data_IF_155611391702
#
_entry.id   IF_155611391702
#
_cell.length_a   1.000
_cell.length_b   1.000
_cell.length_c   1.000
_cell.angle_alpha   90.00
_cell.angle_beta   90.00
_cell.angle_gamma   90.00
#
_symmetry.space_group_name_H-M   'P 1'
#
loop_
_entity.id
_entity.type
_entity.pdbx_description
1 polymer ?
#
# COMPACT_ATOMS: atom_id res chain seq x y z
N UNK A 1 -1.64 11.89 0.63
CA UNK A 1 -2.73 11.81 -0.91
C UNK A 1 -2.19 10.31 -1.78
N UNK A 2 -1.65 9.20 -0.99
CA UNK A 2 -1.98 7.55 -1.38
C UNK A 2 -3.26 7.11 -1.36
N UNK A 3 -3.90 7.57 -0.50
CA UNK A 3 -5.22 6.96 -0.35
C UNK A 3 -6.13 7.22 -1.09
N UNK A 4 -5.95 8.53 -1.50
CA UNK A 4 -7.32 9.04 -2.78
C UNK A 4 -7.39 8.36 -4.24
N UNK A 5 -6.44 7.64 -4.59
CA UNK A 5 -5.73 6.68 -5.34
C UNK A 5 -6.44 5.65 -5.60
N UNK A 6 -6.02 4.61 -4.11
CA UNK A 6 -6.77 3.45 -3.77
C UNK A 6 -8.01 3.00 -4.11
N UNK A 7 -8.22 4.67 -3.66
CA UNK A 7 -9.99 4.50 -3.24
C UNK A 7 -10.84 4.90 -5.13
N UNK A 8 -10.13 4.82 -5.99
CA UNK A 8 -10.88 5.00 -7.20
C UNK A 8 -10.88 3.35 -7.66
N UNK A 9 -10.03 2.45 -7.36
CA UNK A 9 -9.63 1.24 -8.37
C UNK A 9 -10.39 0.39 -7.78
N UNK A 10 -11.42 0.02 -6.48
CA UNK A 10 -11.90 -1.37 -5.59
C UNK A 10 -13.05 -1.94 -6.60
N UNK A 11 -13.63 -2.34 -7.32
CA UNK A 11 -14.46 -2.91 -7.71
C UNK A 11 -15.69 -3.28 -6.68
N UNK A 12 -17.28 -3.05 -6.79
CA UNK A 12 -18.14 -2.46 -5.68
C UNK A 12 -18.12 -4.17 -4.93
N UNK A 13 -17.67 -5.29 -6.25
CA UNK A 13 -17.85 -6.59 -5.27
C UNK A 13 -16.80 -6.52 -4.58
N UNK A 14 -15.73 -6.45 -3.97
CA UNK A 14 -14.70 -6.81 -3.20
C UNK A 14 -15.24 -5.56 -1.95
N UNK A 15 -16.11 -4.67 -1.73
CA UNK A 15 -16.61 -4.12 -0.48
C UNK A 15 -17.80 -4.98 -0.08
N UNK A 16 -18.48 -5.76 -0.41
CA UNK A 16 -19.55 -6.46 0.19
C UNK A 16 -18.86 -8.15 0.64
N UNK A 17 -17.61 -8.16 0.47
CA UNK A 17 -16.90 -9.24 0.92
C UNK A 17 -15.85 -9.13 2.08
N UNK A 18 -15.47 -7.51 2.14
CA UNK A 18 -14.74 -7.10 3.46
C UNK A 18 -15.53 -6.51 4.03
N UNK A 19 -17.10 -6.04 3.78
CA UNK A 19 -18.16 -6.13 4.77
C UNK A 19 -18.57 -7.15 5.56
N UNK A 20 -18.59 -8.14 4.96
CA UNK A 20 -18.92 -9.45 5.62
C UNK A 20 -18.08 -10.15 6.55
N UNK A 21 -17.24 -9.80 6.52
CA UNK A 21 -15.90 -10.44 7.26
C UNK A 21 -15.74 -9.48 8.52
N UNK A 22 -16.28 -8.19 8.26
CA UNK A 22 -16.43 -6.80 10.00
C UNK A 22 -17.43 -7.46 10.68
N UNK A 23 -18.56 -7.96 9.86
CA UNK A 23 -19.96 -8.05 10.64
C UNK A 23 -20.18 -9.28 11.32
N UNK A 24 -19.05 -10.14 11.49
CA UNK A 24 -19.30 -11.42 11.71
C UNK A 24 -18.58 -11.41 13.39
N UNK A 25 -18.18 -10.34 13.85
CA UNK A 25 -17.42 -10.44 15.32
C UNK A 25 -17.25 -9.07 15.94
N UNK A 26 -18.47 -8.98 15.92
CA UNK A 26 -18.64 -7.89 17.00
C UNK A 26 -20.33 -8.36 17.99
N UNK A 27 -20.08 -9.45 18.44
CA UNK A 27 -21.09 -9.68 19.88
C UNK A 27 -20.15 -10.68 20.43
N UNK A 28 -19.48 -10.52 21.40
CA UNK A 28 -19.83 -10.26 23.36
C UNK A 28 -18.58 -9.67 23.30
N UNK A 29 -18.99 -8.19 23.80
CA UNK A 29 -18.13 -7.68 24.98
C UNK A 29 -18.39 -6.66 25.36
N UNK A 30 -20.05 -6.88 26.30
CA UNK A 30 -20.50 -6.12 27.42
C UNK A 30 -20.92 -7.38 28.36
N UNK A 31 -20.26 -7.03 29.66
CA UNK A 31 -20.56 -7.18 30.63
C UNK A 31 -19.93 -8.08 32.11
N UNK A 32 -19.02 -7.74 32.53
CA UNK A 32 -18.24 -7.47 33.62
C UNK A 32 -18.42 -6.21 34.57
N UNK A 33 -19.13 -6.03 35.50
CA UNK A 33 -18.94 -5.23 36.18
C UNK A 33 -17.44 -5.68 37.29
N UNK A 34 -17.00 -4.66 37.71
CA UNK A 34 -15.98 -4.31 38.72
C UNK A 34 -16.70 -4.85 40.09
N UNK A 35 -15.80 -5.59 40.74
CA UNK A 35 -16.06 -6.15 42.37
C UNK A 35 -14.78 -5.62 43.01
N UNK A 36 -14.57 -4.13 43.35
CA UNK A 36 -13.46 -3.34 43.64
C UNK A 36 -13.83 -3.87 45.41
N UNK A 37 -13.04 -4.16 46.51
CA UNK A 37 -12.90 -4.66 47.43
C UNK A 37 -13.94 -3.23 48.14
N UNK A 38 -14.13 -3.68 49.42
CA UNK A 38 -14.14 -3.01 50.33
C UNK A 38 -13.43 -4.36 51.33
N UNK A 39 -12.66 -4.01 52.77
CA UNK A 39 -12.18 -3.99 53.81
C UNK A 39 -13.26 -3.42 54.66
N UNK A 40 -13.74 -3.72 55.58
CA UNK A 40 -13.71 -3.39 56.62
C UNK A 40 -14.20 -4.76 57.84
N UNK A 41 -12.97 -4.54 58.75
CA UNK A 41 -13.63 -5.51 60.09
C UNK A 41 -13.94 -5.54 61.18
N UNK A 42 -15.01 -6.98 61.82
CA UNK A 42 -14.70 -7.51 62.88
C UNK A 42 -15.76 -8.06 63.52
N UNK A 43 -15.86 -9.13 64.21
CA UNK A 43 -14.92 -9.91 65.02
C UNK A 43 -15.45 -11.71 65.36
N UNK A 44 -14.75 -12.24 65.76
CA UNK A 44 -14.70 -13.74 66.33
C UNK A 44 -16.05 -14.24 66.84
N UNK A 45 -16.20 -15.52 66.17
CA UNK A 45 -16.69 -16.72 66.87
C UNK A 45 -17.09 -17.95 66.75
N UNK A 46 -16.29 -18.72 66.72
CA UNK A 46 -17.11 -20.05 67.09
C UNK A 46 -17.81 -20.77 66.43
N UNK A 47 -17.29 -22.28 65.59
CA UNK A 47 -18.00 -23.30 65.00
C UNK A 47 -17.31 -24.07 64.24
N UNK A 48 -16.85 -25.00 64.35
CA UNK A 48 -15.98 -26.15 63.73
C UNK A 48 -17.59 -26.94 63.05
N UNK A 49 -17.77 -27.13 62.14
CA UNK A 49 -18.69 -27.64 61.51
C UNK A 49 -18.20 -28.49 59.85
N UNK A 50 -17.26 -29.07 59.80
CA UNK A 50 -16.48 -29.82 58.88
C UNK A 50 -17.58 -30.77 58.35
N UNK A 51 -18.49 -30.62 57.13
CA UNK A 51 -19.19 -30.79 55.80
C UNK A 51 -18.64 -31.36 55.25
N UNK A 52 -17.93 -32.74 55.45
CA UNK A 52 -17.17 -33.79 53.82
C UNK A 52 -18.42 -33.13 53.06
N UNK A 53 -18.51 -32.30 51.87
CA UNK A 53 -19.05 -32.46 50.71
C UNK A 53 -18.80 -33.17 49.98
N UNK A 54 -18.97 -34.02 49.83
CA UNK A 54 -18.69 -35.52 48.45
C UNK A 54 -19.12 -34.22 47.34
N UNK A 55 -17.55 -34.10 46.79
CA UNK A 55 -17.54 -33.59 45.63
C UNK A 55 -18.12 -34.60 44.63
N UNK A 56 -19.41 -34.50 43.70
CA UNK A 56 -19.99 -35.44 42.99
C UNK A 56 -18.15 -35.99 41.81
N UNK A 57 -17.68 -37.14 41.47
CA UNK A 57 -17.14 -37.24 40.78
C UNK A 57 -17.01 -37.09 39.19
N UNK A 58 -18.17 -36.26 38.84
CA UNK A 58 -18.64 -36.09 37.47
C UNK A 58 -18.45 -34.41 37.40
N UNK A 59 -18.63 -33.37 38.38
CA UNK A 59 -18.42 -32.37 37.95
C UNK A 59 -16.77 -32.08 37.98
N UNK A 60 -15.66 -32.69 38.90
CA UNK A 60 -14.46 -32.75 38.52
C UNK A 60 -13.55 -33.14 37.05
N UNK A 61 -14.57 -33.71 36.66
CA UNK A 61 -14.55 -34.26 34.94
C UNK A 61 -14.72 -33.26 34.12
N UNK A 62 -15.81 -32.43 34.25
CA UNK A 62 -16.22 -31.52 33.42
C UNK A 62 -15.37 -30.32 33.42
N UNK A 63 -14.70 -29.94 34.47
CA UNK A 63 -13.88 -28.91 34.49
C UNK A 63 -12.40 -29.41 33.80
N UNK A 64 -12.00 -30.40 34.32
CA UNK A 64 -10.78 -31.13 33.42
C UNK A 64 -11.35 -31.06 31.89
N UNK A 65 -12.15 -31.51 31.55
CA UNK A 65 -12.21 -30.91 29.96
C UNK A 65 -12.50 -30.02 29.41
N UNK A 66 -13.10 -29.06 30.34
CA UNK A 66 -12.53 -27.32 29.78
C UNK A 66 -11.31 -27.03 30.10
N UNK A 67 -10.42 -27.56 31.31
CA UNK A 67 -9.30 -26.81 31.07
C UNK A 67 -8.51 -27.23 29.86
N UNK A 68 -8.67 -28.64 29.60
CA UNK A 68 -8.28 -29.29 27.85
C UNK A 68 -8.61 -28.17 26.93
N UNK A 69 -9.78 -28.32 27.24
CA UNK A 69 -10.09 -27.47 25.81
C UNK A 69 -9.72 -26.23 25.50
N UNK A 70 -9.59 -25.15 26.48
CA UNK A 70 -8.94 -23.82 26.51
C UNK A 70 -7.44 -24.43 26.22
N UNK A 71 -6.96 -25.00 26.59
CA UNK A 71 -5.24 -25.65 26.06
C UNK A 71 -5.01 -26.20 25.33
N UNK A 72 -6.07 -26.36 24.20
CA UNK A 72 -6.20 -27.01 23.10
C UNK A 72 -6.30 -26.14 21.73
N UNK A 73 -7.70 -25.04 22.37
CA UNK A 73 -7.57 -23.91 21.82
C UNK A 73 -6.52 -22.55 21.67
N UNK A 74 -5.89 -22.73 22.95
CA UNK A 74 -4.60 -22.35 22.68
C UNK A 74 -3.06 -22.39 21.77
N UNK A 75 -3.35 -23.98 21.56
CA UNK A 75 -2.60 -24.49 20.46
C UNK A 75 -3.11 -24.86 18.95
N UNK A 76 -4.24 -23.93 18.93
CA UNK A 76 -4.79 -24.26 17.81
C UNK A 76 -5.63 -25.03 17.03
N UNK A 77 -5.79 -26.22 18.18
CA UNK A 77 -6.44 -27.76 18.15
C UNK A 77 -7.51 -27.42 17.97
N UNK A 78 -8.27 -26.91 17.13
CA UNK A 78 -9.98 -26.22 17.31
C UNK A 78 -10.72 -27.59 17.22
N UNK A 79 -10.19 -28.97 16.40
CA UNK A 79 -10.94 -30.23 16.18
C UNK A 79 -10.99 -30.77 17.50
N UNK A 80 -10.01 -31.14 18.21
CA UNK A 80 -9.69 -31.03 19.80
C UNK A 80 -10.75 -30.47 21.03
N UNK A 81 -10.51 -28.69 20.72
CA UNK A 81 -11.49 -28.00 21.36
C UNK A 81 -13.07 -28.52 21.44
N UNK A 82 -13.32 -28.52 20.14
CA UNK A 82 -14.56 -28.84 19.89
C UNK A 82 -15.03 -30.40 20.33
N UNK A 83 -14.29 -30.63 19.70
CA UNK A 83 -14.57 -32.59 20.89
C UNK A 83 -14.43 -32.69 22.55
N UNK A 84 -13.86 -31.54 23.13
CA UNK A 84 -13.49 -31.25 24.23
C UNK A 84 -14.67 -31.05 25.24
N UNK A 85 -15.23 -29.59 24.47
CA UNK A 85 -16.40 -28.57 24.68
C UNK A 85 -17.81 -29.81 24.49
N UNK A 86 -17.66 -30.32 23.84
CA UNK A 86 -19.14 -31.35 23.30
C UNK A 86 -19.09 -32.20 24.51
N UNK A 87 -17.91 -33.18 24.52
CA UNK A 87 -18.28 -34.55 26.26
C UNK A 87 -18.45 -33.05 26.93
N UNK A 88 -17.55 -31.93 27.56
CA UNK A 88 -18.56 -31.43 28.84
C UNK A 88 -19.89 -30.91 28.92
N UNK A 89 -19.95 -30.34 27.49
CA UNK A 89 -21.54 -30.41 27.75
C UNK A 89 -22.79 -31.24 27.68
N UNK A 90 -22.36 -32.66 27.42
CA UNK A 90 -22.89 -33.84 27.28
C UNK A 90 -22.90 -34.19 28.95
N UNK A 91 -22.08 -34.11 29.65
CA UNK A 91 -21.85 -34.63 31.56
C UNK A 91 -22.64 -33.59 32.06
N UNK A 92 -22.27 -32.12 31.63
CA UNK A 92 -22.82 -30.93 32.92
C UNK A 92 -24.18 -30.73 32.07
N UNK A 93 -24.76 -31.09 31.15
CA UNK A 93 -26.15 -30.28 30.60
C UNK A 93 -26.30 -28.91 30.53
N UNK A 94 -24.96 -28.49 30.63
CA UNK A 94 -24.59 -27.04 30.60
C UNK A 94 -25.13 -26.24 29.73
N UNK A 95 -25.91 -24.91 29.27
CA UNK A 95 -26.34 -24.40 27.78
C UNK A 95 -25.47 -24.00 27.42
N UNK A 96 -24.70 -23.01 28.41
CA UNK A 96 -23.11 -22.05 28.00
C UNK A 96 -22.37 -23.14 27.31
N UNK A 97 -21.36 -24.47 27.82
CA UNK A 97 -21.14 -25.17 26.68
C UNK A 97 -21.61 -26.02 25.54
N UNK A 98 -22.65 -26.11 25.94
CA UNK A 98 -23.47 -26.50 24.17
C UNK A 98 -23.14 -25.29 23.25
N UNK A 99 -23.33 -23.73 23.82
CA UNK A 99 -23.50 -23.14 22.90
C UNK A 99 -22.09 -22.92 22.66
N UNK A 100 -20.79 -22.75 23.15
CA UNK A 100 -19.65 -22.44 22.93
C UNK A 100 -18.88 -23.90 21.87
N UNK A 101 -19.58 -25.20 22.45
CA UNK A 101 -19.53 -26.37 21.27
C UNK A 101 -19.84 -25.91 20.02
N UNK A 102 -21.63 -25.29 19.67
CA UNK A 102 -22.01 -24.68 18.58
C UNK A 102 -21.27 -24.14 17.81
N UNK A 103 -21.14 -22.70 18.60
CA UNK A 103 -19.82 -21.60 18.20
C UNK A 103 -18.63 -22.29 17.61
N UNK A 104 -18.00 -22.88 18.37
CA UNK A 104 -16.75 -23.52 17.50
C UNK A 104 -17.11 -24.39 16.64
N UNK A 105 -18.05 -25.37 16.62
CA UNK A 105 -18.06 -26.40 14.85
C UNK A 105 -18.98 -25.32 13.62
N UNK A 106 -19.55 -24.53 13.67
CA UNK A 106 -19.81 -23.16 12.72
C UNK A 106 -18.23 -22.08 12.52
N UNK A 107 -17.56 -21.90 13.29
CA UNK A 107 -16.17 -21.76 13.19
C UNK A 107 -15.32 -22.48 12.05
N UNK A 108 -15.15 -23.64 12.54
CA UNK A 108 -14.71 -24.61 12.17
C UNK A 108 -15.00 -25.39 10.54
N UNK A 109 -16.16 -25.37 10.51
CA UNK A 109 -17.12 -24.98 9.04
C UNK A 109 -16.88 -23.97 8.44
N UNK A 110 -16.65 -22.72 8.65
CA UNK A 110 -16.58 -21.44 8.35
C UNK A 110 -14.96 -21.53 7.78
N UNK A 111 -14.09 -22.02 8.87
CA UNK A 111 -12.63 -22.15 8.55
C UNK A 111 -12.28 -22.91 7.18
N UNK A 112 -12.80 -24.43 7.27
CA UNK A 112 -12.73 -25.20 6.06
C UNK A 112 -13.23 -24.46 4.92
N UNK A 113 -14.05 -23.70 5.02
CA UNK A 113 -15.08 -23.46 3.68
C UNK A 113 -13.80 -22.74 3.05
N UNK A 114 -13.65 -21.08 3.87
CA UNK A 114 -12.46 -20.72 4.05
C UNK A 114 -11.26 -21.22 3.08
N UNK A 115 -10.89 -22.17 3.37
CA UNK A 115 -9.86 -22.69 3.03
C UNK A 115 -9.94 -23.17 1.33
N UNK A 116 -10.89 -23.91 1.42
CA UNK A 116 -11.27 -24.59 0.17
C UNK A 116 -11.63 -23.23 -0.77
N UNK A 117 -12.31 -22.60 -0.73
CA UNK A 117 -12.61 -20.91 -1.69
C UNK A 117 -11.50 -20.57 -2.04
N UNK A 118 -10.51 -20.32 -0.64
CA UNK A 118 -8.78 -19.95 -1.52
C UNK A 118 -7.97 -20.91 -2.14
N UNK A 119 -8.26 -21.99 -1.90
CA UNK A 119 -7.76 -23.02 -2.93
C UNK A 119 -8.11 -23.07 -4.05
N UNK A 120 -9.52 -22.53 -4.22
CA UNK A 120 -10.25 -22.86 -5.64
C UNK A 120 -9.91 -21.07 -6.23
N UNK A 121 -9.68 -20.51 -5.46
CA UNK A 121 -9.45 -18.96 -6.34
C UNK A 121 -7.98 -19.16 -6.73
N UNK A 122 -7.13 -19.75 -5.92
CA UNK A 122 -5.55 -20.27 -5.93
C UNK A 122 -5.39 -21.04 -7.70
N UNK A 123 -6.12 -21.48 -7.47
CA UNK A 123 -6.14 -22.95 -8.67
C UNK A 123 -6.48 -21.83 -10.05
N UNK A 124 -7.79 -21.22 -9.71
CA UNK A 124 -8.48 -20.10 -10.75
C UNK A 124 -7.24 -19.40 -11.21
N UNK A 125 -6.50 -18.25 -10.10
CA UNK A 125 -5.49 -17.41 -10.53
C UNK A 125 -4.37 -18.20 -11.20
N UNK A 126 -3.77 -19.52 -10.96
CA UNK A 126 -3.04 -19.83 -12.12
C UNK A 126 -3.01 -20.07 -13.37
N UNK A 127 -4.72 -21.04 -13.27
CA UNK A 127 -5.43 -21.06 -14.63
C UNK A 127 -5.51 -19.90 -15.78
N UNK A 128 -6.10 -18.73 -15.13
CA UNK A 128 -5.65 -17.45 -15.77
C UNK A 128 -4.73 -17.15 -16.29
N UNK A 129 -3.46 -17.17 -15.32
CA UNK A 129 -2.28 -17.18 -15.58
C UNK A 129 -1.59 -17.61 -17.01
N UNK A 130 -1.66 -18.81 -17.23
CA UNK A 130 -1.63 -19.62 -18.73
C UNK A 130 -2.61 -19.83 -19.34
N UNK A 131 -3.95 -19.06 -19.62
CA UNK A 131 -4.60 -18.85 -20.37
C UNK A 131 -3.97 -17.10 -20.79
N UNK A 132 -3.53 -16.43 -20.11
CA UNK A 132 -2.83 -14.68 -20.48
C UNK A 132 -1.64 -14.69 -21.04
N UNK A 133 -0.43 -16.05 -20.75
CA UNK A 133 0.34 -16.36 -21.46
C UNK A 133 0.11 -17.09 -22.77
N UNK A 134 -0.31 -17.92 -23.02
CA UNK A 134 -0.79 -18.59 -24.44
C UNK A 134 -1.48 -17.63 -25.19
N UNK A 135 -1.89 -16.19 -24.47
CA UNK A 135 -2.60 -15.49 -25.63
C UNK A 135 -1.65 -14.18 -25.71
N UNK A 136 -0.49 -13.89 -25.57
CA UNK A 136 0.72 -13.12 -25.09
C UNK A 136 0.27 -11.79 -24.43
N UNK A 137 -0.40 -11.92 -23.46
CA UNK A 137 -1.02 -10.93 -21.89
C UNK A 137 0.23 -10.95 -21.33
N UNK A 138 1.61 -11.07 -21.27
CA UNK A 138 2.32 -11.42 -19.90
C UNK A 138 2.33 -10.11 -18.79
N UNK A 139 2.06 -9.03 -19.40
CA UNK A 139 2.12 -7.74 -17.93
C UNK A 139 0.83 -8.48 -17.23
N UNK A 140 -0.47 -8.95 -18.07
CA UNK A 140 -1.63 -9.37 -16.92
C UNK A 140 -1.28 -10.14 -16.51
N UNK A 141 -0.31 -11.57 -17.32
CA UNK A 141 -0.42 -12.75 -16.36
C UNK A 141 0.48 -12.66 -15.28
N UNK A 142 1.35 -11.79 -15.30
CA UNK A 142 2.44 -11.08 -13.60
C UNK A 142 1.26 -10.77 -12.40
N UNK A 143 -0.21 -10.05 -13.24
CA UNK A 143 -1.27 -9.48 -12.22
C UNK A 143 -1.69 -10.95 -11.36
N UNK A 144 -2.25 -11.76 -12.17
CA UNK A 144 -2.50 -12.99 -11.61
C UNK A 144 -1.45 -14.02 -10.94
N UNK A 145 -0.39 -14.05 -11.36
CA UNK A 145 0.94 -14.59 -10.30
C UNK A 145 0.45 -13.94 -9.40
N UNK A 146 0.45 -12.67 -9.10
CA UNK A 146 0.69 -11.71 -7.65
C UNK A 146 -0.58 -12.38 -6.70
N UNK A 147 -1.75 -12.35 -7.78
CA UNK A 147 -3.07 -12.76 -7.04
C UNK A 147 -2.76 -14.25 -6.51
N UNK A 148 -2.72 -15.46 -6.82
CA UNK A 148 -2.06 -16.83 -6.88
C UNK A 148 -1.03 -16.72 -5.49
N UNK A 149 -0.07 -15.64 -5.50
CA UNK A 149 1.00 -15.59 -4.66
C UNK A 149 0.19 -15.19 -3.38
N UNK A 150 -0.68 -14.03 -3.41
CA UNK A 150 -1.36 -13.65 -2.15
C UNK A 150 -2.51 -14.63 -1.23
N UNK A 151 -2.48 -15.71 -2.53
CA UNK A 151 -3.52 -17.25 -2.28
C UNK A 151 -2.73 -18.08 -1.57
N UNK A 152 -1.33 -18.39 -2.39
CA UNK A 152 -0.55 -19.36 -2.08
C UNK A 152 -0.55 -19.55 -0.20
N UNK A 153 -0.45 -21.02 -0.21
CA UNK A 153 -0.23 -21.67 1.37
C UNK A 153 1.28 -21.34 1.67
N UNK A 154 1.70 -21.86 0.89
CA UNK A 154 3.61 -21.44 1.22
C UNK A 154 3.89 -20.37 0.14
N UNK A 155 4.56 -19.10 0.46
CA UNK A 155 4.19 -17.98 -0.28
C UNK A 155 5.99 -18.44 -1.34
N UNK A 156 6.96 -18.87 0.18
CA UNK A 156 7.53 -18.64 -0.75
C UNK A 156 8.40 -20.23 -1.16
N UNK A 157 7.55 -21.46 -1.51
CA UNK A 157 7.70 -22.48 -2.42
C UNK A 157 7.06 -22.10 -3.76
N UNK A 158 5.78 -20.84 -3.70
CA UNK A 158 5.32 -20.75 -5.16
C UNK A 158 6.32 -19.61 -5.76
N UNK A 159 6.67 -19.36 -5.50
CA UNK A 159 8.00 -18.32 -5.90
C UNK A 159 9.18 -18.77 -6.63
N UNK A 160 9.31 -20.18 -5.63
CA UNK A 160 10.71 -20.94 -6.30
C UNK A 160 10.04 -22.52 -7.84
N UNK A 161 8.64 -22.10 -7.80
CA UNK A 161 7.89 -22.99 -9.06
C UNK A 161 9.42 -22.07 -10.21
N UNK A 162 9.72 -23.40 -11.18
CA UNK A 162 10.32 -23.00 -12.38
C UNK A 162 9.67 -21.79 -13.13
N UNK A 163 8.35 -22.01 -13.17
CA UNK A 163 6.97 -21.20 -14.43
C UNK A 163 7.17 -19.87 -13.74
N UNK A 164 6.67 -19.26 -12.54
CA UNK A 164 6.61 -18.20 -11.81
C UNK A 164 8.35 -18.09 -11.72
N UNK A 165 9.33 -18.29 -11.32
CA UNK A 165 10.64 -17.49 -11.45
C UNK A 165 11.07 -16.92 -13.02
N UNK A 166 10.89 -18.04 -13.92
CA UNK A 166 10.65 -17.14 -15.24
C UNK A 166 10.17 -16.33 -15.42
N UNK A 167 8.69 -16.11 -15.06
CA UNK A 167 7.64 -14.99 -15.26
C UNK A 167 7.97 -13.84 -14.94
N UNK A 168 8.64 -14.09 -13.35
CA UNK A 168 9.08 -12.81 -12.94
C UNK A 168 10.32 -12.11 -13.39
N UNK A 169 11.29 -13.18 -13.69
CA UNK A 169 12.38 -12.93 -14.71
C UNK A 169 12.00 -11.77 -15.95
N UNK A 170 11.00 -12.19 -16.53
CA UNK A 170 10.47 -11.56 -17.61
C UNK A 170 9.70 -10.50 -17.41
N UNK A 171 9.04 -10.43 -16.11
CA UNK A 171 8.19 -9.40 -15.79
C UNK A 171 9.60 -8.19 -15.34
N UNK A 172 10.93 -8.39 -14.75
CA UNK A 172 11.99 -7.34 -14.29
C UNK A 172 12.57 -7.09 -15.67
N UNK A 173 12.66 -7.46 -16.29
CA UNK A 173 13.27 -7.44 -18.16
C UNK A 173 12.16 -6.31 -18.67
N UNK A 174 11.05 -6.77 -18.43
CA UNK A 174 9.70 -5.73 -19.76
C UNK A 174 9.60 -4.40 -18.47
N UNK A 175 9.61 -4.47 -17.06
CA UNK A 175 9.40 -3.49 -16.72
C UNK A 175 10.59 -2.28 -16.75
N UNK A 176 11.79 -2.82 -16.82
CA UNK A 176 12.73 -2.14 -17.42
C UNK A 176 12.81 -1.47 -19.04
N UNK A 177 12.41 -1.93 -19.52
CA UNK A 177 12.23 -1.84 -21.18
C UNK A 177 11.35 -1.24 -21.23
N UNK A 178 10.39 -0.77 -20.14
CA UNK A 178 8.92 0.18 -20.29
C UNK A 178 9.49 1.13 -19.71
N UNK A 179 10.26 1.58 -18.44
CA UNK A 179 10.88 1.89 -18.15
C UNK A 179 11.94 3.33 -19.30
N UNK A 180 12.55 2.56 -19.81
CA UNK A 180 13.40 3.03 -21.07
C UNK A 180 12.62 3.66 -22.05
N UNK A 181 11.59 3.07 -22.19
CA UNK A 181 10.79 3.68 -23.41
C UNK A 181 9.46 4.61 -22.73
N UNK A 182 9.80 4.76 -21.68
CA UNK A 182 9.06 5.88 -21.34
C UNK A 182 7.26 5.25 -20.71
N UNK A 183 7.22 3.99 -20.80
CA UNK A 183 5.88 3.73 -20.83
C UNK A 183 5.64 2.77 -19.11
N UNK A 184 5.34 4.33 -18.66
CA UNK A 184 5.72 5.06 -17.32
C UNK A 184 4.38 3.76 -16.05
N UNK A 185 2.92 3.79 -17.29
CA UNK A 185 1.77 3.08 -16.60
C UNK A 185 1.94 1.50 -16.73
N UNK A 186 2.79 0.85 -17.42
CA UNK A 186 2.64 -0.16 -17.69
C UNK A 186 4.34 -0.46 -16.90
N UNK A 187 5.18 -0.19 -16.73
CA UNK A 187 6.37 0.27 -15.90
C UNK A 187 5.66 0.10 -14.20
N UNK A 188 4.98 1.17 -14.09
CA UNK A 188 4.38 1.34 -12.40
C UNK A 188 3.36 -0.17 -12.30
N UNK A 189 2.86 -0.71 -13.24
CA UNK A 189 1.84 -2.20 -12.73
C UNK A 189 3.06 -2.97 -12.74
N UNK A 190 4.12 -3.19 -13.43
CA UNK A 190 5.12 -4.33 -13.43
C UNK A 190 5.51 -4.30 -11.50
N UNK A 191 6.21 -3.12 -11.52
CA UNK A 191 6.78 -2.61 -10.51
C UNK A 191 6.13 -3.07 -9.02
N UNK A 192 4.31 -3.12 -9.02
CA UNK A 192 3.66 -2.86 -8.36
C UNK A 192 3.85 -4.12 -7.80
N UNK A 193 3.24 -4.94 -8.85
CA UNK A 193 3.42 -6.50 -8.85
C UNK A 193 4.18 -6.72 -8.60
N UNK A 194 5.89 -6.72 -8.94
CA UNK A 194 7.03 -7.52 -8.26
C UNK A 194 7.27 -6.91 -6.94
N UNK A 195 6.97 -5.87 -6.62
CA UNK A 195 6.98 -5.29 -5.14
C UNK A 195 6.25 -6.28 -4.24
N UNK A 196 5.05 -7.03 -4.68
CA UNK A 196 4.31 -8.39 -4.21
C UNK A 196 4.63 -9.56 -4.09
N UNK A 197 5.10 -9.55 -4.86
CA UNK A 197 5.99 -11.21 -5.55
C UNK A 197 7.01 -11.34 -4.67
N UNK A 198 8.13 -9.81 -4.50
CA UNK A 198 9.60 -10.12 -3.87
C UNK A 198 9.55 -8.81 -2.95
N UNK A 199 8.79 -9.25 -2.22
CA UNK A 199 8.49 -7.82 -0.71
C UNK A 199 10.12 -7.60 -0.08
N UNK A 200 11.10 -8.81 -0.29
CA UNK A 200 12.32 -8.39 0.40
C UNK A 200 13.04 -7.81 -0.51
N UNK A 201 13.01 -7.25 -2.02
CA UNK A 201 13.70 -6.32 -2.42
C UNK A 201 13.45 -4.69 -2.37
N UNK A 202 14.23 -3.99 -1.70
CA UNK A 202 14.01 -2.72 -1.67
C UNK A 202 13.83 -2.01 -2.85
N UNK A 203 14.36 -2.47 -4.07
CA UNK A 203 14.43 -1.89 -4.94
C UNK A 203 13.51 -1.60 -5.85
N UNK A 204 12.36 -2.54 -6.00
CA UNK A 204 10.68 -2.62 -6.43
C UNK A 204 9.83 -1.15 -6.26
N UNK A 205 10.10 -1.21 -4.31
CA UNK A 205 9.28 0.26 -3.97
C UNK A 205 10.09 1.22 -4.70
N UNK A 206 11.66 1.50 -4.91
CA UNK A 206 12.13 2.23 -5.39
C UNK A 206 11.66 3.15 -6.64
N UNK A 207 11.56 2.07 -6.96
CA UNK A 207 11.32 2.17 -8.89
C UNK A 207 9.52 2.38 -8.99
N UNK A 208 8.69 1.70 -8.65
CA UNK A 208 7.09 2.10 -8.33
C UNK A 208 7.50 3.56 -8.17
N UNK A 209 7.94 3.85 -6.80
CA UNK A 209 7.68 5.33 -6.08
C UNK A 209 8.27 6.50 -7.48
N UNK A 210 9.24 5.71 -8.17
CA UNK A 210 9.61 6.82 -9.29
C UNK A 210 8.95 6.82 -10.56
N UNK A 211 8.64 6.22 -11.15
CA UNK A 211 7.63 5.69 -11.82
C UNK A 211 5.94 6.47 -11.81
N UNK A 212 5.63 6.44 -10.67
CA UNK A 212 4.04 6.78 -9.96
C UNK A 212 5.01 8.26 -9.73
N UNK A 213 5.91 8.83 -9.43
CA UNK A 213 6.39 10.71 -9.74
C UNK A 213 6.23 11.05 -11.10
N UNK A 214 6.16 10.19 -12.33
CA UNK A 214 6.24 10.66 -13.42
C UNK A 214 5.36 10.38 -13.64
N UNK A 215 4.32 9.62 -13.54
CA UNK A 215 2.72 9.66 -14.13
C UNK A 215 2.06 10.79 -13.05
N UNK A 216 2.44 11.14 -12.24
CA UNK A 216 1.86 12.17 -11.64
C UNK A 216 2.18 13.66 -12.01
N UNK A 217 3.54 13.53 -12.07
CA UNK A 217 4.12 15.46 -13.21
C UNK A 217 3.18 15.14 -14.52
N UNK A 218 2.68 13.97 -15.20
CA UNK A 218 2.50 14.25 -16.32
C UNK A 218 0.65 14.69 -15.92
N UNK A 219 0.69 13.82 -15.23
CA UNK A 219 -1.22 14.58 -14.84
C UNK A 219 -1.47 16.15 -14.54
N UNK A 220 0.00 16.35 -13.57
CA UNK A 220 -0.44 17.66 -13.35
C UNK A 220 -0.33 18.76 -14.44
N UNK A 221 0.70 18.67 -14.76
CA UNK A 221 1.86 19.60 -15.87
C UNK A 221 0.88 19.57 -17.16
N UNK A 222 0.78 18.21 -18.14
CA UNK A 222 0.40 17.66 -19.03
C UNK A 222 -0.94 16.83 -18.86
N UNK A 223 -2.09 17.17 -18.50
CA UNK A 223 -3.08 16.03 -18.35
C UNK A 223 -3.64 15.53 -19.73
N UNK A 224 -3.27 16.27 -20.82
CA UNK A 224 -4.40 15.16 -21.88
C UNK A 224 -3.30 14.33 -22.40
N UNK A 225 -1.72 14.24 -22.22
CA UNK A 225 -0.84 12.85 -22.00
C UNK A 225 -1.13 12.30 -20.89
N UNK A 226 -1.19 12.40 -19.86
CA UNK A 226 -1.84 11.27 -19.01
C UNK A 226 -3.03 10.67 -19.32
N UNK A 227 -4.03 11.86 -19.59
CA UNK A 227 -5.39 11.30 -20.24
C UNK A 227 -5.09 9.66 -21.16
N UNK A 228 -4.51 10.17 -22.19
CA UNK A 228 -3.81 9.18 -23.56
C UNK A 228 -3.45 7.96 -23.11
N UNK A 229 -2.60 7.94 -21.79
CA UNK A 229 -2.26 6.83 -21.49
C UNK A 229 -2.52 6.10 -20.66
N UNK A 230 -3.53 6.50 -19.86
CA UNK A 230 -4.76 5.94 -19.02
C UNK A 230 -5.75 5.12 -20.08
N UNK A 231 -6.30 6.03 -20.85
CA UNK A 231 -7.01 5.31 -22.19
C UNK A 231 -6.19 3.94 -23.21
N UNK A 232 -5.31 4.21 -23.25
CA UNK A 232 -4.31 2.76 -23.56
C UNK A 232 -4.11 1.96 -22.35
N UNK A 233 -3.92 2.08 -21.53
CA UNK A 233 -4.19 1.17 -20.16
C UNK A 233 -5.36 0.30 -19.78
N UNK A 234 -6.51 0.91 -19.77
CA UNK A 234 -8.16 0.52 -19.88
C UNK A 234 -8.11 -0.53 -21.04
N UNK A 235 -7.89 0.08 -22.50
CA UNK A 235 -8.18 -0.45 -23.54
C UNK A 235 -7.22 -2.21 -23.45
N UNK A 236 -6.47 -2.25 -22.77
CA UNK A 236 -5.45 -3.22 -23.16
C UNK A 236 -5.99 -4.07 -21.73
N UNK A 237 -6.24 -3.57 -20.42
CA UNK A 237 -6.79 -4.34 -19.56
C UNK A 237 -8.46 -5.14 -20.14
N UNK A 238 -8.90 -4.21 -20.38
CA UNK A 238 -10.28 -4.67 -21.12
C UNK A 238 -10.00 -6.05 -22.06
N UNK A 239 -9.28 -5.58 -22.86
CA UNK A 239 -8.80 -7.16 -23.74
C UNK A 239 -8.88 -8.02 -23.03
N UNK A 240 -7.67 -8.25 -22.09
CA UNK A 240 -7.51 -9.17 -21.17
C UNK A 240 -8.41 -9.63 -20.31
N UNK A 241 -9.65 -8.47 -19.53
CA UNK A 241 -10.53 -9.53 -18.84
C UNK A 241 -11.69 -10.13 -19.51
N UNK A 242 -11.62 -9.55 -21.24
CA UNK A 242 -12.54 -10.39 -22.15
C UNK A 242 -12.34 -11.44 -22.22
N UNK A 243 -11.13 -11.73 -22.47
CA UNK A 243 -10.10 -12.88 -22.72
C UNK A 243 -10.23 -13.82 -21.29
N UNK A 244 -10.28 -13.34 -19.84
CA UNK A 244 -10.66 -14.25 -18.63
C UNK A 244 -12.15 -14.39 -18.81
N UNK A 245 -13.27 -13.60 -19.53
CA UNK A 245 -14.34 -13.57 -19.02
C UNK A 245 -15.10 -13.18 -20.21
N UNK A 246 -15.42 -14.34 -21.06
CA UNK A 246 -16.24 -13.85 -22.15
C UNK A 246 -17.42 -13.40 -22.26
N UNK A 247 -18.24 -14.37 -21.07
CA UNK A 247 -19.79 -13.63 -20.98
C UNK A 247 -19.69 -12.92 -20.50
N UNK A 248 -19.25 -11.44 -20.12
CA UNK A 248 -19.71 -10.30 -20.11
C UNK A 248 -19.88 -9.82 -21.37
N UNK A 249 -21.15 -9.51 -21.09
CA UNK A 249 -21.95 -8.46 -22.33
C UNK A 249 -21.05 -7.55 -22.71
N UNK A 250 -20.73 -6.85 -23.55
CA UNK A 250 -20.32 -5.63 -23.78
C UNK A 250 -20.67 -4.95 -23.27
N UNK A 251 -19.76 -3.65 -22.38
CA UNK A 251 -20.47 -2.26 -22.25
C UNK A 251 -20.62 -1.86 -22.96
N UNK A 252 -22.01 -1.72 -23.54
CA UNK A 252 -21.97 -1.06 -24.50
C UNK A 252 -22.47 0.55 -24.38
N UNK A 253 -22.35 1.35 -22.94
CA UNK A 253 -22.02 1.99 -22.42
C UNK A 253 -21.26 2.43 -23.40
N UNK A 254 -20.76 3.55 -24.27
CA UNK A 254 -19.92 4.04 -24.54
C UNK A 254 -19.02 4.55 -22.72
N UNK A 255 -17.84 3.97 -22.19
CA UNK A 255 -18.26 5.49 -21.62
C UNK A 255 -18.57 6.63 -21.35
N UNK A 256 -19.45 7.21 -20.52
CA UNK A 256 -19.91 8.65 -20.60
C UNK A 256 -18.55 9.24 -20.47
N UNK A 257 -17.46 9.79 -21.37
CA UNK A 257 -17.05 10.78 -21.30
C UNK A 257 -17.42 12.04 -20.76
N UNK A 258 -18.25 11.98 -19.47
CA UNK A 258 -18.20 13.04 -18.70
C UNK A 258 -17.16 13.53 -18.70
N UNK A 259 -17.20 14.63 -19.62
CA UNK A 259 -15.84 15.52 -19.69
C UNK A 259 -15.94 16.16 -18.62
N UNK A 260 -15.15 15.87 -17.62
CA UNK A 260 -14.86 15.65 -16.46
C UNK A 260 -13.88 17.13 -15.91
N UNK A 261 -14.54 18.32 -16.04
CA UNK A 261 -13.40 19.04 -16.03
C UNK A 261 -12.48 19.33 -14.35
N UNK A 262 -12.70 18.24 -13.88
CA UNK A 262 -11.85 18.28 -12.92
C UNK A 262 -10.90 17.81 -13.11
N UNK A 263 -10.51 17.25 -14.24
CA UNK A 263 -8.89 17.40 -15.13
C UNK A 263 -8.33 18.59 -15.45
N UNK A 264 -9.30 20.12 -15.22
CA UNK A 264 -9.19 20.77 -16.20
C UNK A 264 -8.18 22.05 -14.75
N UNK A 265 -8.08 22.01 -13.39
CA UNK A 265 -7.46 22.82 -12.75
C UNK A 265 -6.29 23.06 -13.37
N UNK A 266 -6.07 24.21 -13.57
CA UNK A 266 -4.66 24.62 -14.19
C UNK A 266 -3.62 24.71 -13.07
N UNK A 267 -2.28 23.56 -13.40
CA UNK A 267 -1.65 23.77 -11.88
C UNK A 267 -1.04 25.08 -12.01
N UNK A 268 -1.23 26.16 -13.22
CA UNK A 268 -0.95 27.75 -12.31
C UNK A 268 -1.44 27.83 -11.01
N UNK A 269 -2.75 27.44 -10.86
CA UNK A 269 -3.51 28.24 -9.97
C UNK A 269 -3.14 27.10 -9.12
N UNK A 270 -2.81 25.77 -8.97
CA UNK A 270 -2.27 25.35 -7.67
C UNK A 270 -1.50 25.46 -7.44
N UNK A 271 -0.18 26.32 -7.74
CA UNK A 271 1.60 26.94 -7.54
C UNK A 271 1.22 28.24 -7.56
N UNK A 272 0.30 28.49 -7.42
CA UNK A 272 0.02 30.27 -7.02
C UNK A 272 0.50 30.73 -5.95
N UNK A 273 1.65 31.12 -5.89
CA UNK A 273 1.59 32.51 -4.70
C UNK A 273 2.74 31.24 -4.04
N UNK A 274 3.41 29.98 -4.48
CA UNK A 274 4.43 29.17 -3.91
C UNK A 274 5.84 30.61 -4.12
N UNK A 275 6.83 29.91 -3.26
CA UNK A 275 8.00 31.03 -2.90
C UNK A 275 9.34 30.13 -2.45
N UNK A 276 10.31 30.72 -2.96
CA UNK A 276 11.21 29.75 -2.45
C UNK A 276 11.85 29.97 -0.88
N UNK A 277 11.07 31.24 -0.74
CA UNK A 277 11.49 31.41 1.23
C UNK A 277 11.05 30.54 1.69
N UNK A 278 9.08 29.84 1.54
CA UNK A 278 8.77 28.82 2.16
C UNK A 278 9.24 27.52 2.27
N UNK A 279 10.04 27.18 1.16
CA UNK A 279 10.58 25.62 0.91
C UNK A 279 12.05 26.12 1.89
N UNK A 280 13.11 26.77 2.13
CA UNK A 280 13.45 27.31 3.25
C UNK A 280 13.29 27.11 4.03
N UNK A 281 11.82 27.73 4.72
CA UNK A 281 11.42 27.62 6.06
C UNK A 281 10.99 26.06 6.24
N UNK A 282 10.41 25.69 5.66
CA UNK A 282 9.87 23.99 5.53
C UNK A 282 10.80 22.92 5.84
N UNK A 283 11.61 23.45 4.87
CA UNK A 283 13.53 22.41 5.49
C UNK A 283 13.84 22.28 6.40
N UNK A 284 14.00 23.88 6.81
CA UNK A 284 14.47 24.13 8.27
C UNK A 284 13.43 23.47 9.94
N UNK A 285 12.56 23.78 9.25
CA UNK A 285 11.45 22.83 9.87
C UNK A 285 11.40 21.88 10.42
N UNK A 286 11.79 21.07 9.14
CA UNK A 286 11.79 19.32 9.10
C UNK A 286 12.78 18.92 9.60
N UNK A 287 14.00 19.56 9.53
CA UNK A 287 15.20 19.53 10.37
C UNK A 287 15.39 19.49 12.04
N UNK A 288 14.41 20.76 12.23
CA UNK A 288 14.39 21.08 14.03
C UNK A 288 13.26 20.10 14.17
N UNK A 289 12.57 19.83 14.20
CA UNK A 289 10.69 20.09 14.45
C UNK A 289 10.02 18.44 13.99
N UNK A 290 10.84 17.63 13.28
CA UNK A 290 9.93 16.62 12.82
C UNK A 290 10.52 15.17 13.76
N UNK A 291 9.48 14.52 14.29
CA UNK A 291 9.36 13.55 15.04
C UNK A 291 10.58 12.14 14.66
N UNK A 292 11.17 12.30 14.03
CA UNK A 292 12.15 11.59 14.01
C UNK A 292 13.77 12.75 13.89
N UNK A 293 14.66 12.38 13.74
CA UNK A 293 15.91 13.03 13.20
C UNK A 293 16.19 12.90 11.49
N UNK A 294 16.38 14.06 10.94
CA UNK A 294 16.10 14.06 9.36
C UNK A 294 17.27 14.95 9.43
N UNK A 295 18.18 15.11 7.94
CA UNK A 295 19.51 15.79 7.87
C UNK A 295 18.73 16.51 6.68
N UNK A 296 19.32 17.34 6.53
CA UNK A 296 19.25 18.15 5.01
C UNK A 296 19.92 17.66 3.72
N UNK A 297 20.69 16.82 3.87
CA UNK A 297 21.31 16.15 3.59
C UNK A 297 20.22 15.01 2.47
N UNK A 298 19.30 14.47 3.03
CA UNK A 298 18.66 13.52 2.74
C UNK A 298 17.02 14.83 2.04
N UNK A 299 16.77 16.13 2.48
CA UNK A 299 16.21 16.50 2.21
C UNK A 299 16.22 17.19 0.94
N UNK A 300 17.67 17.66 1.20
CA UNK A 300 18.10 17.72 -0.32
C UNK A 300 18.51 16.84 -1.76
N UNK A 301 18.88 15.65 -1.11
CA UNK A 301 18.92 14.91 -2.51
C UNK A 301 17.61 14.53 -2.44
N UNK A 302 16.42 14.15 -1.72
CA UNK A 302 15.28 14.14 -2.29
C UNK A 302 14.32 15.28 -3.19
N UNK A 303 14.77 16.29 -3.25
CA UNK A 303 14.33 17.43 -3.98
C UNK A 303 14.79 17.37 -5.05
N UNK A 304 16.35 17.35 -5.11
CA UNK A 304 17.02 17.10 -6.39
C UNK A 304 16.47 16.29 -7.52
N UNK A 305 16.45 15.26 -6.63
CA UNK A 305 16.05 13.70 -7.50
C UNK A 305 14.21 13.84 -7.88
N UNK A 306 13.35 15.05 -7.36
CA UNK A 306 12.20 15.51 -7.96
C UNK A 306 12.51 16.51 -8.99
N UNK A 307 13.44 17.45 -8.46
CA UNK A 307 13.63 18.39 -10.48
C UNK A 307 14.12 16.92 -11.54
N UNK A 308 15.21 16.33 -11.00
CA UNK A 308 15.76 15.41 -11.55
C UNK A 308 14.99 14.70 -12.53
N UNK A 309 13.92 13.85 -12.06
CA UNK A 309 12.06 13.19 -11.99
C UNK A 309 11.45 14.31 -13.28
N UNK A 310 10.95 15.74 -12.98
CA UNK A 310 10.83 16.62 -14.15
C UNK A 310 11.34 17.02 -14.90
N UNK A 311 12.72 17.06 -15.14
CA UNK A 311 13.84 17.48 -16.45
C UNK A 311 13.58 16.02 -16.98
N UNK A 312 13.63 15.18 -16.86
CA UNK A 312 13.68 13.85 -17.72
C UNK A 312 12.46 13.02 -18.09
N UNK A 313 11.39 13.99 -17.64
CA UNK A 313 9.93 13.08 -17.97
C UNK A 313 9.76 13.81 -19.74
N UNK A 314 8.92 12.81 -20.56
CA UNK A 314 9.28 13.28 -21.65
C UNK A 314 7.56 13.68 -21.74
N UNK A 315 6.93 14.56 -22.14
CA UNK A 315 5.77 14.80 -22.49
C UNK A 315 5.59 16.16 -21.57
N UNK A 316 6.11 16.38 -21.09
CA UNK A 316 6.60 17.49 -20.37
C UNK A 316 6.67 19.22 -21.36
N UNK A 317 7.44 18.79 -22.01
CA UNK A 317 7.91 19.84 -22.88
C UNK A 317 6.56 20.62 -23.32
N UNK A 318 5.62 19.93 -23.74
CA UNK A 318 4.32 20.64 -23.54
C UNK A 318 3.82 21.66 -23.31
N UNK A 319 3.74 21.44 -21.51
CA UNK A 319 3.93 22.26 -21.23
C UNK A 319 4.84 23.39 -20.32
N UNK A 320 6.26 22.59 -20.58
CA UNK A 320 7.55 23.55 -20.46
C UNK A 320 8.50 23.81 -21.63
N UNK A 321 7.89 24.38 -22.98
CA UNK A 321 9.01 24.23 -24.27
C UNK A 321 10.23 23.75 -24.26
N UNK A 322 11.14 24.42 -23.70
CA UNK A 322 12.72 24.47 -23.44
C UNK A 322 13.13 23.04 -22.55
N UNK A 323 12.28 22.22 -22.07
CA UNK A 323 12.27 21.00 -21.71
C UNK A 323 12.92 19.93 -22.99
N UNK A 324 11.97 20.41 -24.25
CA UNK A 324 11.94 19.39 -25.62
C UNK A 324 13.86 19.86 -26.15
N UNK A 325 14.07 21.03 -25.97
CA UNK A 325 15.93 21.33 -26.13
C UNK A 325 16.66 20.25 -25.20
N UNK A 326 17.21 19.18 -26.40
CA UNK A 326 18.26 18.12 -25.55
C UNK A 326 19.98 19.06 -24.91
N UNK A 327 19.30 19.93 -25.44
CA UNK A 327 21.11 20.84 -24.48
C UNK A 327 21.10 21.13 -23.54
N UNK A 328 19.72 21.89 -23.60
CA UNK A 328 19.49 22.66 -22.22
C UNK A 328 18.78 21.98 -21.01
N UNK A 329 17.84 20.72 -21.70
CA UNK A 329 18.00 19.58 -20.79
C UNK A 329 19.02 19.17 -19.73
N UNK A 330 20.03 18.67 -20.74
CA UNK A 330 21.19 18.27 -20.44
C UNK A 330 22.31 19.08 -19.49
N UNK A 331 22.43 20.44 -20.22
CA UNK A 331 23.16 20.92 -18.83
C UNK A 331 22.12 21.40 -17.62
N UNK A 332 21.19 21.42 -17.56
CA UNK A 332 19.98 21.58 -16.17
C UNK A 332 20.32 20.13 -15.32
N UNK A 333 20.09 18.87 -15.96
CA UNK A 333 20.46 17.21 -15.75
C UNK A 333 21.82 17.80 -14.91
N UNK A 334 22.71 17.79 -15.38
CA UNK A 334 24.36 17.79 -14.98
C UNK A 334 24.47 18.52 -13.91
N UNK A 335 24.16 20.05 -13.64
CA UNK A 335 24.00 21.10 -12.46
C UNK A 335 22.98 20.51 -11.60
N UNK A 336 22.38 19.41 -11.83
CA UNK A 336 21.10 18.80 -10.59
C UNK A 336 22.35 17.69 -9.98
N UNK A 337 22.81 16.69 -10.97
CA UNK A 337 23.67 15.84 -10.84
C UNK A 337 25.15 16.39 -9.68
N UNK A 338 25.67 17.76 -10.56
CA UNK A 338 26.64 18.29 -9.46
C UNK A 338 26.29 18.49 -7.84
N UNK A 339 25.26 19.24 -8.11
CA UNK A 339 24.61 19.47 -6.49
C UNK A 339 24.32 18.24 -5.81
N UNK A 340 23.89 17.24 -6.62
CA UNK A 340 23.49 15.73 -5.37
C UNK A 340 25.16 15.41 -5.17
N UNK A 341 25.98 15.26 -5.97
CA UNK A 341 26.93 15.25 -5.58
C UNK A 341 28.13 15.57 -4.47
N UNK A 342 27.73 17.38 -4.38
CA UNK A 342 28.06 18.44 -3.78
C UNK A 342 27.76 17.79 -2.65
N UNK A 343 26.20 17.80 -2.23
CA UNK A 343 25.54 17.39 -0.95
C UNK A 343 26.16 16.24 0.04
N UNK A 344 26.47 14.96 -1.12
CA UNK A 344 26.76 13.86 -0.60
C UNK A 344 28.45 13.83 -0.17
N UNK A 345 29.06 14.92 -0.70
CA UNK A 345 30.03 14.95 0.21
C UNK A 345 30.26 15.90 0.84
N UNK A 346 29.27 16.71 1.41
CA UNK A 346 29.00 17.37 2.85
C UNK A 346 29.28 17.09 4.23
N UNK A 347 29.97 17.33 5.12
CA UNK A 347 29.62 17.17 6.76
C UNK A 347 28.33 17.52 6.89
N UNK A 348 28.32 17.00 7.75
CA UNK A 348 26.85 17.12 9.25
C UNK A 348 26.75 18.75 9.08
N UNK A 349 27.80 19.44 9.95
CA UNK A 349 28.35 20.74 10.32
C UNK A 349 27.92 21.64 9.33
N UNK A 350 27.94 21.25 8.24
CA UNK A 350 27.44 21.89 6.65
C UNK A 350 26.53 22.24 5.88
N UNK A 351 25.75 21.04 6.15
CA UNK A 351 24.62 20.46 5.29
C UNK A 351 23.74 21.47 5.06
N UNK A 352 23.31 22.18 6.01
CA UNK A 352 22.09 23.62 5.84
C UNK A 352 22.94 24.54 5.31
N UNK A 353 24.09 25.14 5.11
CA UNK A 353 24.71 25.87 3.99
C UNK A 353 24.87 25.46 2.74
N UNK A 354 25.03 24.47 2.89
CA UNK A 354 25.80 23.55 1.05
C UNK A 354 24.52 23.37 0.77
N UNK A 355 23.14 23.38 1.49
CA UNK A 355 21.91 23.35 0.76
C UNK A 355 21.44 24.66 0.58
N UNK A 356 21.35 25.52 0.96
CA UNK A 356 21.38 26.96 0.61
C UNK A 356 21.69 27.52 -0.45
N UNK A 357 23.12 26.96 -0.82
CA UNK A 357 24.31 27.14 -1.48
C UNK A 357 23.74 26.52 -3.14
N UNK A 358 23.31 25.54 -2.86
CA UNK A 358 22.76 24.26 -3.97
C UNK A 358 21.62 24.76 -4.32
N UNK A 359 20.51 25.50 -3.73
CA UNK A 359 19.14 26.33 -4.16
C UNK A 359 19.60 27.27 -4.94
N UNK A 360 20.63 28.36 -4.55
CA UNK A 360 20.74 29.23 -5.13
C UNK A 360 21.44 28.88 -6.59
N UNK A 361 22.27 27.95 -6.20
CA UNK A 361 22.69 27.60 -7.78
C UNK A 361 21.85 26.98 -8.54
N UNK A 362 20.84 25.94 -7.86
CA UNK A 362 19.97 25.10 -9.25
C UNK A 362 19.25 26.31 -9.78
N UNK A 363 18.80 27.51 -8.92
CA UNK A 363 18.47 28.61 -9.30
C UNK A 363 18.52 29.28 -10.79
N UNK A 364 19.64 29.67 -10.03
CA UNK A 364 20.54 30.04 -11.42
C UNK A 364 20.80 29.52 -13.02
N UNK A 365 21.19 27.63 -12.71
CA UNK A 365 21.13 27.13 -13.74
C UNK A 365 20.10 26.76 -14.45
N UNK A 366 18.60 27.07 -13.80
CA UNK A 366 17.42 26.81 -14.29
C UNK A 366 16.95 28.12 -15.41
N UNK A 367 17.24 29.25 -14.54
CA UNK A 367 17.06 30.61 -16.01
C UNK A 367 18.42 30.51 -16.72
N UNK A 368 19.28 29.78 -16.89
CA UNK A 368 20.22 29.98 -17.74
C UNK A 368 19.81 28.41 -18.78
N UNK A 369 18.95 27.79 -18.53
CA UNK A 369 18.64 26.13 -19.36
C UNK A 369 17.44 26.48 -19.59
N UNK A 370 16.42 25.86 -18.60
CA UNK A 370 15.42 25.32 -18.81
C UNK A 370 13.89 26.40 -18.69
N UNK A 371 14.74 27.34 -17.75
CA UNK A 371 13.37 28.80 -17.57
C UNK A 371 12.26 27.88 -17.34
N UNK A 372 12.14 27.27 -15.99
CA UNK A 372 10.70 26.55 -15.52
C UNK A 372 10.79 27.82 -14.47
N UNK A 373 9.13 27.61 -14.51
CA UNK A 373 8.46 28.85 -13.58
C UNK A 373 9.40 28.47 -11.91
N UNK A 374 9.45 29.71 -11.48
CA UNK A 374 9.90 29.29 -9.71
C UNK A 374 9.07 28.66 -9.44
N UNK A 375 7.84 28.89 -9.28
CA UNK A 375 6.49 28.09 -8.81
C UNK A 375 6.30 26.60 -8.73
N UNK A 376 7.07 26.10 -9.95
CA UNK A 376 6.88 24.74 -10.56
C UNK A 376 8.12 23.90 -9.79
N UNK A 377 10.04 24.67 -9.99
CA UNK A 377 10.83 24.53 -9.41
C UNK A 377 10.76 24.54 -7.76
N UNK A 378 10.17 25.07 -7.03
CA UNK A 378 9.86 25.07 -5.74
C UNK A 378 9.18 23.73 -5.68
N UNK A 379 7.90 23.74 -6.06
CA UNK A 379 6.99 23.21 -5.39
C UNK A 379 7.48 21.47 -5.90
N UNK A 380 8.75 21.10 -6.84
CA UNK A 380 8.99 20.00 -7.51
C UNK A 380 9.88 19.48 -6.20
N UNK A 381 10.78 20.28 -6.12
CA UNK A 381 11.96 20.66 -4.77
C UNK A 381 11.06 19.55 -3.89
N UNK A 382 10.02 20.59 -3.65
CA UNK A 382 9.52 20.05 -1.95
C UNK A 382 8.37 19.02 -1.78
N UNK A 383 8.36 18.38 -3.32
CA UNK A 383 7.40 17.15 -3.01
C UNK A 383 8.68 16.08 -3.05
N UNK A 384 9.84 16.32 -3.96
CA UNK A 384 10.68 14.96 -3.90
C UNK A 384 11.53 15.40 -2.60
N UNK A 385 11.77 16.51 -1.62
CA UNK A 385 12.12 16.44 -0.47
C UNK A 385 11.57 16.11 1.07
N UNK A 386 10.37 16.06 0.88
CA UNK A 386 9.19 15.70 1.95
C UNK A 386 8.48 14.43 1.46
N UNK A 387 9.07 13.79 0.43
CA UNK A 387 8.71 12.00 -0.32
C UNK A 387 9.72 11.55 0.66
N UNK A 388 10.90 12.10 1.42
CA UNK A 388 11.39 11.11 2.00
C UNK A 388 11.45 10.84 3.52
N UNK A 389 10.44 11.42 3.87
CA UNK A 389 10.25 11.24 5.56
C UNK A 389 9.23 10.30 5.29
N UNK A 390 8.20 10.68 5.02
CA UNK A 390 6.43 9.59 5.50
C UNK A 390 5.44 9.60 4.09
N UNK A 391 4.67 9.30 3.60
CA UNK A 391 3.33 9.37 2.98
C UNK A 391 2.59 10.19 3.28
N UNK A 392 2.60 11.14 4.40
CA UNK A 392 1.21 11.68 5.13
C UNK A 392 2.50 13.12 5.14
N UNK A 393 3.62 13.48 5.00
CA UNK A 393 4.24 14.91 5.11
C UNK A 393 4.21 15.20 3.77
N UNK A 394 3.17 16.42 3.33
CA UNK A 394 3.45 17.33 2.42
C UNK A 394 3.23 18.72 3.14
N UNK A 395 4.14 19.82 1.51
CA UNK A 395 3.54 20.94 1.80
C UNK A 395 2.44 21.24 1.67
N UNK A 396 1.78 22.41 2.41
CA UNK A 396 0.67 23.28 1.79
C UNK A 396 1.00 24.55 1.39
N UNK A 397 0.28 24.46 0.20
CA UNK A 397 0.48 25.61 -0.23
C UNK A 397 -0.64 26.94 0.14
N UNK A 398 0.00 28.01 -0.70
CA UNK A 398 -1.43 28.91 -0.54
C UNK A 398 -2.19 29.04 -1.14
N UNK A 399 -2.59 28.57 -1.87
CA UNK A 399 -3.96 27.53 -2.62
C UNK A 399 -4.48 26.52 -2.43
N UNK A 400 -4.10 26.23 -1.35
CA UNK A 400 -4.66 24.97 -0.49
C UNK A 400 -5.75 25.54 0.69
N UNK A 401 -5.75 26.80 1.02
CA UNK A 401 -6.08 27.09 1.63
C UNK A 401 -7.28 28.53 1.61
N UNK A 402 -7.37 28.75 -0.39
CA UNK A 402 -8.48 29.68 -0.81
C UNK A 402 -10.05 28.70 -0.82
#
# INVERSE_FOLDING_TARGET
MNTFWLAMQCPKLLRRWILAAVLGLTVVAAALPQLRAQQSARPEASGQQQSQQTVNPEIASVEQLKLEAFKALRGGQFDRTSELLSRAATLSNDPTLTQMSQWLHQFQAQRQELVAEKHKAFEKAIADVRKLLDNDYPDFAVDKAKDAYLLAEDKQAFVRQPWVAELIAAAKSRAADYEAREMWRQAQLLYSNLNSLEPNDPQWKQKFKSVTNRLRLLAVYTPETFKQIIEEDSRRREAADELLRPTTQPTSKPAETEENDSFRTDWRDMLRGIRFDMLVTALDEACNYYYRPVSYKTLTVGGLNGLRALASTRGLERAFANLGDEQRRSAFLEAIDSAIRRIGDSPPAREKRVTNEILESIKAANAATVQLPEEVLVSEFADGAFGELDPFTTMIWPSDLE
#
